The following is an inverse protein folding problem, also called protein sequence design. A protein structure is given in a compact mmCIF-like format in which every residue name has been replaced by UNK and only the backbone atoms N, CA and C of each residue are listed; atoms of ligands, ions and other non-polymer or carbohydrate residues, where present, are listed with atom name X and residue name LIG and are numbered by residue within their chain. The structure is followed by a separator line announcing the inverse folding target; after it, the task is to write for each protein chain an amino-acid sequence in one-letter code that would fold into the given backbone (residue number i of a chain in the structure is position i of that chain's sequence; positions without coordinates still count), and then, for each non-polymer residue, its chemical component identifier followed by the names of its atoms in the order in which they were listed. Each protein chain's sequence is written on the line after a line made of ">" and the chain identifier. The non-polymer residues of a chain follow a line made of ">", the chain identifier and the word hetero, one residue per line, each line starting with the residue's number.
data_IF_028437713059
#
_entry.id   IF_028437713059
#
_cell.length_a   1.000
_cell.length_b   1.000
_cell.length_c   1.000
_cell.angle_alpha   90.00
_cell.angle_beta   90.00
_cell.angle_gamma   90.00
#
_symmetry.space_group_name_H-M   'P 1'
#
loop_
_entity.id
_entity.type
_entity.pdbx_description
1 polymer ?
#
# COMPACT_ATOMS: atom_id res chain seq x y z
N UNK A 1 0.45 -6.24 23.92
CA UNK A 1 0.60 -6.45 22.33
C UNK A 1 0.28 -7.24 21.82
N UNK A 2 -1.19 -7.98 21.26
CA UNK A 2 -1.12 -9.25 20.07
C UNK A 2 -1.31 -8.39 18.38
N UNK A 3 -1.39 -9.12 17.89
CA UNK A 3 -1.56 -9.59 16.31
C UNK A 3 -0.34 -8.37 15.88
N UNK A 4 -1.12 -7.48 14.89
CA UNK A 4 -1.12 -6.54 13.96
C UNK A 4 -0.21 -5.25 14.72
N UNK A 5 -0.59 -5.49 15.99
CA UNK A 5 0.16 -4.18 16.69
C UNK A 5 1.83 -4.33 17.06
N UNK A 6 1.56 -5.86 17.29
CA UNK A 6 3.23 -6.68 17.15
C UNK A 6 4.06 -6.71 16.28
N UNK A 7 3.58 -6.74 15.35
CA UNK A 7 4.06 -6.56 13.75
C UNK A 7 4.53 -5.34 13.70
N UNK A 8 3.48 -4.62 13.44
CA UNK A 8 3.90 -3.23 13.11
C UNK A 8 5.32 -2.54 13.90
N UNK A 9 4.96 -2.88 15.36
CA UNK A 9 5.81 -2.52 16.49
C UNK A 9 7.32 -3.51 15.91
N UNK A 10 7.49 -4.49 15.67
CA UNK A 10 8.82 -5.07 14.87
C UNK A 10 9.29 -4.26 13.79
N UNK A 11 8.34 -4.33 12.54
CA UNK A 11 8.38 -3.47 11.70
C UNK A 11 9.01 -2.16 11.55
N UNK A 12 8.21 -1.12 12.64
CA UNK A 12 8.91 0.25 12.73
C UNK A 12 10.58 0.02 13.02
N UNK A 13 10.46 -0.70 14.00
CA UNK A 13 11.56 -0.90 14.81
C UNK A 13 12.95 -1.18 13.60
N UNK A 14 12.91 -2.09 12.89
CA UNK A 14 13.49 -2.45 11.95
C UNK A 14 12.78 -2.70 10.78
N UNK A 15 13.25 -1.75 9.42
CA UNK A 15 12.26 -1.54 8.28
C UNK A 15 13.20 -2.50 7.58
N UNK A 16 14.00 -3.23 7.84
CA UNK A 16 14.12 -4.20 7.07
C UNK A 16 13.30 -5.75 7.22
N UNK A 17 12.93 -5.97 8.15
CA UNK A 17 11.80 -7.35 8.28
C UNK A 17 10.14 -6.54 8.18
N UNK A 18 10.30 -5.42 7.24
CA UNK A 18 9.10 -4.67 7.00
C UNK A 18 8.72 -5.01 5.97
N UNK A 19 8.73 -5.83 5.72
CA UNK A 19 8.33 -6.97 4.78
C UNK A 19 6.52 -7.13 4.26
N UNK A 20 6.13 -6.70 3.04
CA UNK A 20 4.54 -6.42 2.89
C UNK A 20 4.48 -7.14 1.35
N UNK A 21 2.76 -7.52 0.91
CA UNK A 21 2.90 -7.49 -0.22
C UNK A 21 2.59 -6.82 -0.97
N UNK A 22 3.54 -6.14 -2.36
CA UNK A 22 3.11 -5.13 -3.25
C UNK A 22 1.75 -5.47 -4.25
N UNK A 23 0.89 -6.30 -3.98
CA UNK A 23 -0.39 -6.78 -4.64
C UNK A 23 -0.11 -6.38 -5.88
N UNK A 24 0.67 -7.02 -6.75
CA UNK A 24 0.87 -6.72 -8.48
C UNK A 24 0.11 -6.81 -9.37
N UNK A 25 -0.53 -8.11 -8.57
CA UNK A 25 -1.52 -8.10 -9.76
C UNK A 25 -2.92 -7.20 -9.71
N UNK A 26 -3.82 -6.66 -8.71
CA UNK A 26 -4.47 -6.18 -8.38
C UNK A 26 -4.05 -4.60 -8.57
N UNK A 27 -3.09 -3.74 -8.69
CA UNK A 27 -3.01 -2.95 -9.12
C UNK A 27 -2.84 -2.83 -10.40
N UNK A 28 -1.73 -4.13 -10.85
CA UNK A 28 -2.28 -4.24 -12.85
C UNK A 28 -3.52 -3.77 -12.87
N UNK A 29 -4.37 -4.87 -12.36
CA UNK A 29 -5.86 -4.91 -12.84
C UNK A 29 -6.64 -3.19 -12.51
N UNK A 30 -6.20 -2.85 -11.71
CA UNK A 30 -6.96 -1.42 -11.41
C UNK A 30 -6.11 -0.85 -12.15
N UNK A 31 -5.38 -0.42 -13.30
CA UNK A 31 -4.30 0.11 -14.11
C UNK A 31 -4.83 -0.17 -15.15
N UNK A 32 -5.58 -1.14 -15.37
CA UNK A 32 -5.92 -1.84 -16.71
C UNK A 32 -7.68 -1.24 -16.93
N UNK A 33 -7.92 -0.98 -15.95
CA UNK A 33 -9.74 -0.38 -15.31
C UNK A 33 -9.84 0.85 -16.26
N UNK A 34 -8.79 1.74 -15.46
CA UNK A 34 -8.81 2.97 -15.68
C UNK A 34 -8.27 3.14 -16.63
N UNK A 35 -7.36 2.57 -17.81
CA UNK A 35 -7.57 2.48 -19.01
C UNK A 35 -7.99 2.29 -19.94
N UNK A 36 -9.24 1.42 -19.37
CA UNK A 36 -10.45 0.93 -19.96
C UNK A 36 -11.63 2.23 -20.24
N UNK A 37 -10.92 2.32 -18.83
CA UNK A 37 -12.95 4.21 -18.68
C UNK A 37 -12.09 4.71 -19.49
N UNK A 38 -11.01 5.69 -19.33
CA UNK A 38 -10.58 6.62 -20.19
C UNK A 38 -10.44 6.29 -21.70
N UNK A 39 -9.77 5.31 -22.29
CA UNK A 39 -10.37 5.09 -23.76
C UNK A 39 -11.81 5.16 -24.05
N UNK A 40 -12.67 4.64 -23.19
CA UNK A 40 -14.32 4.99 -23.72
C UNK A 40 -14.67 6.10 -23.12
N UNK A 41 -14.27 7.04 -22.90
CA UNK A 41 -14.28 8.48 -22.02
C UNK A 41 -13.88 9.08 -23.18
N UNK A 42 -12.82 8.98 -23.67
CA UNK A 42 -11.87 9.65 -24.78
C UNK A 42 -12.48 9.43 -26.50
N UNK A 43 -13.27 8.05 -26.54
CA UNK A 43 -14.20 7.89 -27.81
C UNK A 43 -14.96 8.72 -27.70
N UNK A 44 -15.49 8.66 -26.65
CA UNK A 44 -17.00 9.48 -26.36
C UNK A 44 -17.22 10.92 -26.47
N UNK A 45 -16.01 11.72 -25.80
CA UNK A 45 -15.74 12.93 -26.24
C UNK A 45 -15.05 13.29 -28.11
N UNK A 46 -14.50 12.60 -28.28
CA UNK A 46 -14.12 12.51 -30.04
C UNK A 46 -15.54 12.30 -30.69
N UNK A 47 -16.46 11.70 -30.25
CA UNK A 47 -17.07 11.68 -30.66
C UNK A 47 -18.64 12.63 -30.85
N UNK A 48 -18.86 13.11 -29.75
CA UNK A 48 -19.53 14.75 -28.95
C UNK A 48 -18.91 15.87 -29.96
N UNK A 49 -17.49 15.82 -30.06
CA UNK A 49 -17.02 16.93 -30.61
C UNK A 49 -17.28 17.20 -31.76
N UNK A 50 -17.30 16.19 -32.90
CA UNK A 50 -17.53 15.90 -34.39
C UNK A 50 -18.72 16.50 -34.04
N UNK A 51 -19.71 15.75 -33.54
CA UNK A 51 -21.12 15.96 -33.95
C UNK A 51 -21.14 17.88 -33.39
N UNK A 52 -20.88 18.26 -32.80
CA UNK A 52 -20.62 19.61 -31.91
C UNK A 52 -20.70 20.64 -33.34
N UNK A 53 -19.02 19.85 -34.17
CA UNK A 53 -18.65 20.79 -35.30
C UNK A 53 -19.30 20.58 -36.48
N UNK A 54 -20.27 19.44 -36.63
CA UNK A 54 -21.10 19.30 -37.56
C UNK A 54 -22.25 19.76 -37.05
N UNK A 55 -22.55 20.34 -36.21
CA UNK A 55 -24.23 21.18 -36.13
C UNK A 55 -24.85 21.83 -36.63
N UNK A 56 -24.20 22.79 -37.56
CA UNK A 56 -24.27 23.98 -38.03
C UNK A 56 -24.60 25.27 -37.01
N UNK A 57 -24.58 24.38 -35.79
CA UNK A 57 -24.98 25.65 -34.80
C UNK A 57 -23.29 26.22 -34.11
N UNK A 58 -23.60 27.60 -34.45
CA UNK A 58 -22.46 28.40 -33.80
C UNK A 58 -22.29 28.71 -32.89
N UNK A 59 -22.51 28.30 -31.90
CA UNK A 59 -22.07 28.36 -30.44
C UNK A 59 -21.21 27.01 -30.48
N UNK A 60 -21.96 25.89 -30.56
CA UNK A 60 -21.20 24.54 -30.51
C UNK A 60 -19.97 24.49 -32.01
N UNK A 61 -20.07 25.04 -32.61
CA UNK A 61 -18.53 25.37 -33.45
C UNK A 61 -17.15 25.81 -33.15
N UNK A 62 -17.87 26.51 -31.82
CA UNK A 62 -16.70 27.38 -31.20
C UNK A 62 -16.44 26.38 -30.20
N UNK A 63 -16.79 25.77 -29.42
CA UNK A 63 -16.54 25.20 -28.87
C UNK A 63 -15.14 24.14 -28.13
N UNK A 64 -14.42 23.95 -29.53
CA UNK A 64 -13.66 23.38 -29.87
C UNK A 64 -11.78 24.43 -29.86
N UNK A 65 -12.52 25.90 -29.87
CA UNK A 65 -11.49 26.72 -30.08
C UNK A 65 -11.57 27.96 -28.85
N UNK A 66 -12.80 27.63 -28.05
CA UNK A 66 -12.93 28.52 -26.66
C UNK A 66 -13.49 27.60 -25.74
N UNK A 67 -12.66 27.93 -24.85
CA UNK A 67 -12.81 26.77 -23.38
C UNK A 67 -13.88 27.44 -22.19
N UNK A 68 -13.81 29.07 -22.53
CA UNK A 68 -14.64 29.68 -21.94
C UNK A 68 -16.10 29.44 -22.33
N UNK A 69 -16.36 29.73 -23.76
CA UNK A 69 -17.91 29.71 -24.13
C UNK A 69 -18.00 28.10 -23.86
N UNK A 70 -17.57 27.00 -24.20
CA UNK A 70 -18.20 25.50 -23.84
C UNK A 70 -18.01 25.38 -22.01
N UNK A 71 -17.45 25.94 -21.67
CA UNK A 71 -17.53 26.31 -19.48
C UNK A 71 -18.86 26.65 -19.39
N UNK A 72 -19.27 27.91 -20.00
CA UNK A 72 -20.07 29.02 -20.10
C UNK A 72 -21.59 28.45 -20.48
N UNK A 73 -21.37 28.23 -21.81
CA UNK A 73 -22.65 27.45 -22.78
C UNK A 73 -22.85 26.04 -22.08
N UNK A 74 -22.73 25.98 -21.08
CA UNK A 74 -22.92 24.49 -20.02
C UNK A 74 -24.22 24.68 -19.38
N UNK A 75 -24.69 25.66 -19.55
CA UNK A 75 -26.02 25.88 -18.69
C UNK A 75 -27.24 25.18 -19.36
N UNK A 76 -26.92 25.12 -20.59
CA UNK A 76 -28.28 24.17 -21.50
C UNK A 76 -28.11 22.95 -21.08
N UNK A 77 -28.97 21.88 -20.64
CA UNK A 77 -28.43 19.91 -20.86
C UNK A 77 -27.95 19.97 -22.19
N UNK A 78 -28.12 20.69 -23.22
CA UNK A 78 -27.75 19.89 -24.60
C UNK A 78 -26.20 20.22 -24.98
N UNK A 79 -25.79 20.93 -24.15
CA UNK A 79 -24.68 22.09 -24.47
C UNK A 79 -23.23 21.61 -23.24
N UNK A 80 -24.22 20.60 -22.24
CA UNK A 80 -23.44 20.22 -20.94
C UNK A 80 -22.66 19.42 -21.19
N UNK A 81 -22.72 18.27 -21.76
CA UNK A 81 -22.17 17.26 -22.08
C UNK A 81 -20.77 16.80 -22.70
N UNK A 82 -20.46 17.65 -23.37
CA UNK A 82 -18.77 17.80 -23.87
C UNK A 82 -18.16 18.38 -22.47
N UNK A 83 -18.64 19.25 -21.87
CA UNK A 83 -17.97 20.08 -20.58
C UNK A 83 -17.96 18.49 -19.80
N UNK A 84 -19.24 18.27 -19.51
CA UNK A 84 -19.23 17.09 -18.25
C UNK A 84 -18.49 16.13 -18.84
N UNK A 85 -17.88 15.90 -19.70
CA UNK A 85 -17.45 14.57 -20.04
C UNK A 85 -15.40 15.41 -20.30
N UNK A 86 -15.09 16.02 -20.58
CA UNK A 86 -14.12 17.05 -20.22
C UNK A 86 -13.69 16.03 -18.44
N UNK A 87 -14.45 17.04 -17.99
CA UNK A 87 -14.46 17.16 -16.30
C UNK A 87 -14.42 15.52 -15.80
N UNK A 88 -15.14 14.45 -16.34
CA UNK A 88 -14.93 13.10 -16.11
C UNK A 88 -13.61 12.69 -16.39
N UNK A 89 -13.16 12.81 -17.65
CA UNK A 89 -12.23 12.78 -17.99
C UNK A 89 -10.87 13.29 -17.22
N UNK A 90 -10.72 14.44 -16.76
CA UNK A 90 -9.85 15.05 -15.57
C UNK A 90 -9.58 14.53 -14.58
N UNK A 91 -10.87 14.14 -14.08
CA UNK A 91 -10.83 13.29 -13.14
C UNK A 91 -10.18 11.81 -12.89
N UNK A 92 -10.54 11.20 -13.78
CA UNK A 92 -10.42 9.80 -14.35
C UNK A 92 -8.86 9.89 -14.49
N UNK A 93 -8.82 10.54 -15.09
CA UNK A 93 -7.04 10.41 -15.96
C UNK A 93 -5.89 10.70 -14.48
N UNK A 94 -6.55 11.83 -13.66
CA UNK A 94 -5.75 12.18 -12.49
C UNK A 94 -5.50 10.62 -11.46
N UNK A 95 -6.82 10.01 -11.45
CA UNK A 95 -6.30 8.75 -10.68
C UNK A 95 -5.60 8.48 -11.39
N UNK A 96 -5.85 7.64 -12.56
CA UNK A 96 -4.76 6.96 -13.70
C UNK A 96 -3.06 7.45 -13.57
N UNK A 97 -2.80 8.80 -13.75
CA UNK A 97 -1.53 8.80 -13.46
C UNK A 97 -1.13 8.99 -12.12
N UNK A 98 -1.81 9.05 -11.26
CA UNK A 98 -1.44 9.09 -9.62
C UNK A 98 -1.15 7.34 -9.12
N UNK A 99 -2.20 6.61 -9.52
CA UNK A 99 -1.65 5.02 -9.47
C UNK A 99 -0.65 4.68 -10.39
N UNK A 100 -0.19 5.29 -11.23
CA UNK A 100 0.71 4.18 -12.48
C UNK A 100 2.41 5.06 -12.01
N UNK A 101 2.27 6.09 -11.29
CA UNK A 101 3.55 6.79 -10.24
C UNK A 101 3.65 6.07 -9.08
N UNK A 102 2.52 5.45 -8.63
CA UNK A 102 2.44 4.62 -7.28
C UNK A 102 2.83 3.53 -7.82
N UNK A 103 2.70 3.06 -8.73
CA UNK A 103 2.86 1.39 -8.95
C UNK A 103 4.21 1.49 -9.40
N UNK A 104 4.50 2.19 -10.31
CA UNK A 104 6.14 2.58 -10.55
C UNK A 104 7.19 2.56 -9.45
N UNK A 105 6.62 3.32 -8.59
CA UNK A 105 7.44 3.32 -7.26
C UNK A 105 7.86 1.96 -6.45
N UNK A 106 6.41 1.21 -6.44
CA UNK A 106 6.25 0.04 -5.53
C UNK A 106 7.46 -0.85 -6.65
N UNK A 107 6.79 -0.91 -7.95
CA UNK A 107 7.87 -2.14 -8.80
C UNK A 107 9.54 -1.88 -8.45
N UNK A 108 9.70 -0.27 -8.14
CA UNK A 108 11.19 -0.26 -8.14
C UNK A 108 11.92 -0.99 -6.44
N UNK A 109 10.79 -1.18 -5.51
CA UNK A 109 11.16 -2.06 -4.00
C UNK A 109 11.65 -3.21 -4.58
N UNK A 110 12.78 -3.70 -3.73
CA UNK A 110 13.45 -4.81 -3.56
C UNK A 110 13.11 -5.88 -3.03
N UNK A 111 12.90 -7.02 -3.52
CA UNK A 111 12.63 -8.33 -3.00
C UNK A 111 12.74 -8.76 -1.69
N UNK A 112 12.31 -9.31 -0.82
CA UNK A 112 13.06 -9.44 0.69
C UNK A 112 14.01 -10.30 0.03
N UNK A 113 15.21 -9.95 1.25
CA UNK A 113 16.56 -10.66 1.30
C UNK A 113 15.75 -12.02 2.03
N UNK A 114 16.43 -13.49 2.10
CA UNK A 114 15.46 -14.39 2.42
C UNK A 114 16.28 -14.87 3.83
N UNK A 115 16.99 -13.96 4.09
CA UNK A 115 17.62 -14.06 5.78
C UNK A 115 16.56 -13.66 6.42
N UNK A 116 16.39 -12.47 6.09
CA UNK A 116 15.08 -11.12 6.86
C UNK A 116 13.76 -11.61 6.64
N UNK A 117 13.53 -12.39 5.65
CA UNK A 117 12.26 -12.97 5.24
C UNK A 117 11.94 -14.16 6.46
N UNK A 118 13.24 -15.20 6.51
CA UNK A 118 12.96 -16.30 7.27
C UNK A 118 13.11 -15.78 8.77
N UNK A 119 13.71 -14.48 9.42
CA UNK A 119 13.39 -13.99 10.72
C UNK A 119 12.42 -13.48 11.17
N UNK A 120 11.72 -12.90 10.39
CA UNK A 120 10.27 -12.44 10.42
C UNK A 120 8.96 -13.86 10.72
N UNK A 121 9.18 -14.66 9.53
CA UNK A 121 8.67 -15.95 10.01
C UNK A 121 8.76 -16.62 11.18
N UNK A 122 10.06 -17.09 11.56
CA UNK A 122 10.62 -17.44 12.77
C UNK A 122 10.27 -17.14 14.00
N UNK A 123 10.11 -15.24 13.88
CA UNK A 123 9.71 -13.96 15.22
C UNK A 123 8.35 -14.02 15.17
N UNK A 124 7.00 -14.50 14.23
CA UNK A 124 5.94 -14.67 14.35
C UNK A 124 5.59 -15.93 15.20
N UNK A 125 5.90 -16.86 14.50
CA UNK A 125 5.83 -18.24 15.18
C UNK A 125 6.37 -18.55 16.49
N UNK A 126 7.35 -17.80 16.73
CA UNK A 126 7.98 -18.53 18.23
C UNK A 126 7.52 -18.09 19.36
N UNK A 127 6.94 -18.87 20.33
CA UNK A 127 5.72 -18.25 21.53
C UNK A 127 6.49 -17.52 22.74
N UNK A 128 7.96 -17.54 22.48
CA UNK A 128 9.32 -16.20 23.23
C UNK A 128 9.23 -14.95 22.68
N UNK A 129 8.88 -14.99 21.76
CA UNK A 129 9.33 -13.84 20.85
C UNK A 129 7.91 -13.32 20.14
N UNK A 130 7.71 -12.89 19.08
CA UNK A 130 6.34 -12.82 18.59
C UNK A 130 4.97 -13.19 18.80
N UNK A 131 5.03 -14.30 18.95
CA UNK A 131 3.90 -15.48 19.27
C UNK A 131 2.65 -14.71 18.59
N UNK A 132 2.73 -14.17 17.16
CA UNK A 132 1.61 -13.46 16.46
C UNK A 132 0.53 -14.65 16.09
N UNK A 133 -0.74 -14.07 16.07
CA UNK A 133 -1.60 -15.07 15.78
C UNK A 133 -2.91 -13.83 15.46
N UNK A 134 -2.52 -14.28 13.96
CA UNK A 134 -4.15 -13.58 13.17
C UNK A 134 -4.88 -14.45 12.87
N UNK A 135 -6.37 -14.16 12.60
CA UNK A 135 -7.58 -14.67 12.23
C UNK A 135 -8.10 -14.58 11.34
N UNK A 136 -7.79 -13.60 10.39
CA UNK A 136 -8.34 -13.38 9.28
C UNK A 136 -7.70 -13.94 8.18
N UNK A 137 -8.63 -14.12 6.88
CA UNK A 137 -7.85 -14.56 5.46
C UNK A 137 -6.48 -14.18 5.14
N UNK A 138 -5.82 -13.23 5.83
CA UNK A 138 -4.21 -12.93 5.80
C UNK A 138 -3.64 -13.43 6.90
N UNK A 139 -3.96 -14.65 7.40
CA UNK A 139 -3.34 -14.99 8.97
C UNK A 139 -1.97 -15.98 7.84
N UNK A 140 -1.42 -16.56 6.62
CA UNK A 140 -0.56 -17.28 6.22
C UNK A 140 0.25 -16.44 5.35
N UNK A 141 0.08 -15.11 5.25
CA UNK A 141 0.21 -14.15 4.30
C UNK A 141 1.93 -14.59 4.20
N UNK A 142 2.79 -14.66 5.70
CA UNK A 142 4.01 -14.87 5.28
C UNK A 142 4.46 -16.37 5.32
N UNK A 143 3.65 -17.11 5.73
CA UNK A 143 3.54 -18.57 5.89
C UNK A 143 3.96 -19.40 4.38
N UNK A 144 2.72 -18.79 3.36
CA UNK A 144 2.43 -19.44 1.87
C UNK A 144 3.07 -18.32 1.21
N UNK A 145 4.06 -17.34 1.21
CA UNK A 145 4.08 -16.54 0.55
C UNK A 145 3.94 -16.39 -1.21
N UNK A 146 3.47 -15.68 -2.34
CA UNK A 146 3.76 -15.51 -3.35
C UNK A 146 5.09 -14.54 -3.73
N UNK A 147 6.09 -15.57 -3.57
CA UNK A 147 7.43 -13.98 -3.52
C UNK A 147 7.57 -13.13 -4.49
N UNK A 148 6.81 -13.18 -5.59
CA UNK A 148 7.08 -12.35 -6.48
C UNK A 148 6.37 -11.16 -5.94
N UNK A 149 5.37 -11.39 -5.35
CA UNK A 149 4.49 -10.33 -4.64
C UNK A 149 5.09 -9.82 -3.30
N UNK A 150 5.96 -10.09 -2.86
CA UNK A 150 6.94 -9.65 -1.47
C UNK A 150 7.75 -8.50 -2.04
N UNK A 151 7.69 -7.51 -0.94
CA UNK A 151 8.61 -6.36 -1.41
C UNK A 151 9.22 -5.99 0.07
N UNK A 152 10.37 -5.68 0.28
CA UNK A 152 11.09 -4.99 1.75
C UNK A 152 11.00 -3.68 1.35
N UNK A 153 10.15 -2.86 2.59
CA UNK A 153 10.49 -1.51 2.34
C UNK A 153 11.83 -0.74 2.42
N UNK A 154 12.91 -1.69 2.74
CA UNK A 154 14.64 -1.56 2.87
C UNK A 154 15.13 -2.40 2.88
N UNK A 155 15.55 -2.64 1.72
CA UNK A 155 16.78 -4.05 1.07
C UNK A 155 17.59 -3.74 1.81
N UNK A 156 18.23 -4.45 2.66
CA UNK A 156 19.67 -4.29 3.25
C UNK A 156 20.43 -4.55 2.26
N UNK A 157 21.61 -3.75 2.20
CA UNK A 157 22.28 -3.54 0.67
C UNK A 157 23.52 -4.64 1.56
N UNK A 158 24.52 -5.35 0.91
CA UNK A 158 25.28 -5.86 1.25
C UNK A 158 26.77 -5.48 2.11
N UNK A 159 26.81 -3.91 2.33
CA UNK A 159 27.85 -3.11 2.95
C UNK A 159 27.48 -3.19 4.28
N UNK A 160 26.60 -3.49 4.90
CA UNK A 160 25.61 -3.15 5.97
C UNK A 160 26.02 -4.08 7.22
N UNK A 161 27.61 -4.86 7.05
CA UNK A 161 28.21 -5.62 7.92
C UNK A 161 28.57 -5.23 9.31
N UNK A 162 28.85 -3.75 9.23
CA UNK A 162 29.48 -3.09 10.59
C UNK A 162 28.09 -2.76 11.31
N UNK A 163 27.08 -2.32 11.06
CA UNK A 163 25.59 -2.75 11.94
C UNK A 163 25.43 -3.54 12.80
N UNK A 164 26.17 -4.83 12.71
CA UNK A 164 26.22 -6.02 13.59
C UNK A 164 26.28 -5.55 15.00
N UNK A 165 27.14 -4.43 15.40
CA UNK A 165 27.68 -3.76 16.44
C UNK A 165 26.38 -3.80 17.20
N UNK A 166 25.02 -3.12 16.73
CA UNK A 166 24.16 -2.35 17.68
C UNK A 166 22.97 -3.42 17.64
N UNK A 167 23.12 -4.03 16.97
CA UNK A 167 21.73 -5.45 17.16
C UNK A 167 22.16 -6.03 18.33
N UNK A 168 23.25 -6.24 18.73
CA UNK A 168 23.39 -6.88 20.22
C UNK A 168 23.47 -6.19 20.92
N UNK A 169 23.54 -4.81 21.16
CA UNK A 169 22.47 -4.36 22.34
C UNK A 169 21.12 -3.78 22.27
N UNK A 170 20.55 -3.80 21.24
CA UNK A 170 19.26 -3.87 21.55
C UNK A 170 18.16 -4.97 21.71
N UNK A 171 18.79 -6.34 21.47
CA UNK A 171 18.35 -7.79 22.16
C UNK A 171 19.03 -7.94 23.70
N UNK A 172 19.80 -7.24 23.66
CA UNK A 172 19.97 -7.16 25.63
C UNK A 172 18.89 -6.23 26.59
N UNK A 173 19.17 -5.12 25.83
CA UNK A 173 17.79 -3.98 26.29
C UNK A 173 16.40 -4.69 26.29
N UNK A 174 16.30 -5.48 25.07
CA UNK A 174 14.82 -5.74 25.07
C UNK A 174 14.82 -6.97 26.46
N UNK A 175 15.70 -7.69 26.49
CA UNK A 175 15.69 -9.00 27.70
C UNK A 175 16.03 -8.41 29.03
N UNK A 176 16.75 -7.60 29.15
CA UNK A 176 16.96 -7.06 30.09
C UNK A 176 15.54 -6.00 30.84
N UNK A 177 14.83 -5.23 30.11
CA UNK A 177 13.73 -4.50 31.17
C UNK A 177 12.36 -4.92 30.64
N UNK A 178 11.96 -5.61 29.74
CA UNK A 178 10.46 -6.58 29.65
C UNK A 178 10.95 -7.50 30.52
N UNK A 179 11.48 -8.82 30.11
CA UNK A 179 11.68 -10.24 30.92
C UNK A 179 11.34 -10.51 32.09
N UNK A 180 11.63 -9.22 33.33
CA UNK A 180 11.68 -9.53 34.96
C UNK A 180 10.61 -9.29 35.47
N UNK A 181 9.15 -8.45 34.65
CA UNK A 181 7.90 -8.32 34.87
C UNK A 181 7.05 -9.40 35.06
N UNK A 182 7.11 -10.54 34.77
CA UNK A 182 6.18 -11.74 34.32
C UNK A 182 7.11 -12.66 35.51
N UNK A 183 7.95 -13.10 35.55
CA UNK A 183 8.46 -14.04 36.71
C UNK A 183 8.36 -13.49 37.72
N UNK A 184 7.73 -12.38 38.31
CA UNK A 184 7.65 -11.97 39.54
C UNK A 184 6.03 -11.89 40.36
N UNK A 185 5.41 -11.96 39.15
CA UNK A 185 3.88 -12.42 40.08
C UNK A 185 3.73 -13.97 40.08
N UNK A 186 4.40 -14.72 39.42
CA UNK A 186 4.62 -16.03 39.60
C UNK A 186 5.38 -16.83 41.10
N UNK A 187 6.51 -15.85 40.84
CA UNK A 187 7.66 -16.26 42.01
C UNK A 187 6.69 -15.51 44.18
N UNK A 188 5.69 -14.44 43.94
CA UNK A 188 5.50 -13.74 45.08
C UNK A 188 4.24 -14.79 45.51
N UNK A 189 3.15 -15.68 45.01
CA UNK A 189 2.22 -16.34 45.46
C UNK A 189 2.43 -18.25 45.47
N UNK A 190 3.88 -18.48 45.19
CA UNK A 190 4.19 -19.64 45.80
C UNK A 190 5.14 -20.12 47.24
N UNK A 191 5.75 -18.69 47.43
CA UNK A 191 6.44 -18.13 48.89
C UNK A 191 5.59 -17.96 49.91
N UNK A 192 4.52 -17.44 49.76
CA UNK A 192 3.62 -17.12 51.15
C UNK A 192 2.89 -17.90 52.02
N UNK A 193 2.50 -19.25 51.43
CA UNK A 193 1.73 -20.52 51.71
C UNK A 193 2.48 -21.86 52.28
N UNK A 194 4.53 -21.37 52.52
CA UNK A 194 4.53 -22.55 53.24
C UNK A 194 5.42 -21.80 54.44
N UNK A 195 4.92 -20.76 55.43
CA UNK A 195 5.73 -20.49 56.83
C UNK A 195 4.51 -19.51 57.46
N UNK A 196 3.66 -20.23 57.69
CA UNK A 196 3.13 -19.74 59.11
C UNK A 196 1.78 -20.57 59.68
#
# INVERSE_FOLDING_TARGET
>A
MEGYVRLASIMGAHPEVAILRRFGNLNAENLLYLQAELVNLENELRRIQKLDCESGDEDRSIFGRDWQTLAETSHTPEHRRQWELMLKIRLTLNEYNAALLQQSSIAKLDAPNARDFRFLVDWIKNPRLGNVFLLGADWDVWENPIMEDMVSLKSRQAEDIASRFLTNRLIYWYHNTLGWKLEVHYFILHILEFQC
#
